data_IF_126594936869
#
_entry.id   IF_126594936869
#
_cell.length_a   1.000
_cell.length_b   1.000
_cell.length_c   1.000
_cell.angle_alpha   90.00
_cell.angle_beta   90.00
_cell.angle_gamma   90.00
#
_symmetry.space_group_name_H-M   'P 1'
#
loop_
_entity.id
_entity.type
_entity.pdbx_description
1 polymer ?
#
# COMPACT_ATOMS: atom_id res chain seq x y z
N UNK A 1 -8.51 -2.61 14.58
CA UNK A 1 -7.27 -1.92 13.89
C UNK A 1 -6.11 -2.16 14.90
N UNK A 2 -4.64 -2.60 14.10
CA UNK A 2 -3.35 -3.43 14.54
C UNK A 2 -2.26 -2.41 13.75
N UNK A 3 -1.28 -1.68 14.20
CA UNK A 3 -0.02 -1.43 13.83
C UNK A 3 0.74 -2.22 13.91
N UNK A 4 2.13 -2.59 12.83
CA UNK A 4 2.67 -3.36 13.02
C UNK A 4 4.27 -2.41 12.08
N UNK A 5 5.40 -3.14 12.57
CA UNK A 5 6.55 -2.56 12.23
C UNK A 5 7.49 -3.87 11.36
N UNK A 6 7.03 -4.93 11.66
CA UNK A 6 7.10 -6.24 10.80
C UNK A 6 5.92 -6.60 10.13
N UNK A 7 5.55 -6.93 9.17
CA UNK A 7 4.61 -7.42 8.26
C UNK A 7 4.18 -8.67 8.53
N UNK A 8 2.74 -8.75 9.37
CA UNK A 8 2.11 -9.94 9.80
C UNK A 8 1.78 -10.71 8.63
N UNK A 9 2.16 -11.02 7.61
CA UNK A 9 1.20 -12.03 6.35
C UNK A 9 2.05 -10.70 5.07
N UNK A 10 2.04 -11.68 3.79
CA UNK A 10 2.69 -11.01 2.29
C UNK A 10 1.22 -10.69 2.00
N UNK A 11 1.70 -9.11 1.92
CA UNK A 11 1.06 -8.09 1.17
C UNK A 11 1.24 -7.69 -0.27
N UNK A 12 0.57 -7.44 -1.06
CA UNK A 12 0.91 -6.88 -2.16
C UNK A 12 0.19 -5.63 -2.82
N UNK A 13 1.33 -4.78 -3.58
CA UNK A 13 1.15 -3.38 -4.08
C UNK A 13 1.27 -3.50 -5.21
N UNK A 14 -0.36 -3.14 -5.75
CA UNK A 14 -0.44 -2.68 -7.43
C UNK A 14 0.02 -1.17 -7.20
N UNK A 15 0.82 -1.26 -8.26
CA UNK A 15 1.45 0.57 -8.57
C UNK A 15 1.72 0.65 -10.06
N UNK A 16 1.43 1.33 -10.41
CA UNK A 16 0.89 2.02 -12.12
C UNK A 16 2.10 2.10 -12.90
N UNK A 17 2.84 2.97 -11.89
CA UNK A 17 4.68 3.15 -12.45
C UNK A 17 5.08 3.93 -10.74
N UNK A 18 6.66 3.44 -11.14
CA UNK A 18 7.51 4.41 -10.04
C UNK A 18 8.07 6.09 -10.85
N UNK A 19 8.12 6.83 -9.88
CA UNK A 19 8.16 6.80 -8.31
C UNK A 19 6.61 6.88 -7.67
N UNK A 20 6.90 6.30 -6.64
CA UNK A 20 5.18 6.31 -5.79
C UNK A 20 4.36 7.70 -5.84
N UNK A 21 3.50 7.93 -6.04
CA UNK A 21 2.91 9.34 -6.07
C UNK A 21 1.07 9.06 -6.06
N UNK A 22 1.14 9.15 -3.59
CA UNK A 22 0.17 9.25 -3.21
C UNK A 22 -0.51 10.44 -3.75
N UNK A 23 -1.80 10.51 -3.93
CA UNK A 23 -3.09 11.41 -3.79
C UNK A 23 -3.22 12.11 -2.58
N UNK A 24 -3.26 13.21 -2.82
CA UNK A 24 -3.79 14.10 -1.34
C UNK A 24 -5.11 14.79 -1.63
N UNK A 25 -6.09 14.21 -0.83
CA UNK A 25 -7.64 14.68 -1.04
C UNK A 25 -7.92 15.91 -1.74
N UNK A 26 -6.85 16.95 -0.70
CA UNK A 26 -7.28 18.28 -0.95
C UNK A 26 -6.98 18.79 -3.09
N UNK A 27 -6.24 18.43 -3.11
CA UNK A 27 -5.93 18.55 -4.26
C UNK A 27 -6.74 17.74 -5.34
N UNK A 28 -7.13 16.49 -4.56
CA UNK A 28 -7.89 15.21 -5.38
C UNK A 28 -9.44 16.21 -5.87
N UNK A 29 -9.97 17.00 -5.03
CA UNK A 29 -11.33 17.07 -4.74
C UNK A 29 -11.15 18.97 -5.69
N UNK A 30 -10.05 19.05 -5.19
CA UNK A 30 -9.76 20.70 -6.33
C UNK A 30 -9.83 20.45 -8.15
N UNK A 31 -9.38 19.35 -8.44
CA UNK A 31 -9.88 18.48 -9.21
C UNK A 31 -10.90 17.72 -9.69
N UNK A 32 -11.52 17.80 -9.21
CA UNK A 32 -12.97 17.15 -9.06
C UNK A 32 -13.40 15.87 -9.13
N UNK A 33 -11.97 14.80 -8.25
CA UNK A 33 -11.78 13.64 -7.85
C UNK A 33 -12.16 13.36 -6.47
N UNK A 34 -12.99 12.26 -5.95
CA UNK A 34 -13.41 11.58 -4.93
C UNK A 34 -12.47 10.72 -4.63
N UNK A 35 -11.28 10.43 -5.14
CA UNK A 35 -10.35 8.90 -4.92
C UNK A 35 -9.49 9.67 -4.41
N UNK A 36 -8.68 9.13 -3.55
CA UNK A 36 -7.29 9.81 -2.93
C UNK A 36 -6.91 8.91 -1.65
N UNK A 37 -5.32 9.01 -1.24
CA UNK A 37 -4.97 7.82 -0.80
C UNK A 37 -4.66 8.58 0.46
N UNK A 38 -4.54 9.48 1.28
CA UNK A 38 -4.11 10.58 2.23
C UNK A 38 -4.87 11.81 2.55
N UNK A 39 -4.78 12.29 3.66
CA UNK A 39 -5.34 13.58 4.07
C UNK A 39 -3.49 14.52 4.65
N UNK A 40 -4.05 15.66 4.13
CA UNK A 40 -2.46 16.39 4.53
C UNK A 40 -2.97 17.40 5.67
N UNK A 41 -2.38 17.36 6.57
CA UNK A 41 -2.45 18.18 7.67
C UNK A 41 -1.31 19.21 7.89
N UNK A 42 -1.74 20.91 7.60
CA UNK A 42 -0.78 21.79 7.97
C UNK A 42 0.30 21.30 6.72
N UNK A 43 0.06 20.74 5.20
CA UNK A 43 1.01 20.23 4.44
C UNK A 43 1.45 18.66 4.23
N UNK A 44 0.97 18.33 5.75
CA UNK A 44 2.14 17.65 5.94
C UNK A 44 1.43 15.88 5.82
N UNK A 45 2.19 15.14 5.60
CA UNK A 45 1.81 13.23 6.35
C UNK A 45 2.19 13.58 7.41
N UNK A 46 0.71 12.69 8.33
CA UNK A 46 0.95 12.75 10.02
C UNK A 46 0.51 11.49 10.28
N UNK A 47 2.17 11.44 10.98
CA UNK A 47 1.96 9.76 11.57
C UNK A 47 0.48 9.53 12.38
N UNK A 48 -0.17 8.44 12.14
CA UNK A 48 -1.22 8.63 13.35
C UNK A 48 -0.97 8.17 14.48
N UNK A 49 -1.74 8.42 15.53
CA UNK A 49 -1.23 7.89 17.24
C UNK A 49 -0.97 6.87 16.94
N UNK A 50 -0.50 5.80 18.02
CA UNK A 50 -0.36 4.52 18.46
C UNK A 50 -1.85 4.05 18.69
N UNK A 51 -3.11 4.96 19.11
CA UNK A 51 -4.09 4.60 19.81
C UNK A 51 -4.77 4.65 18.61
N UNK A 52 -6.37 3.93 18.66
CA UNK A 52 -6.99 3.22 17.28
C UNK A 52 -8.31 4.81 17.28
N UNK A 53 -8.18 5.54 18.60
CA UNK A 53 -9.38 6.36 18.58
C UNK A 53 -9.42 7.66 17.69
N UNK A 54 -8.38 7.91 17.19
CA UNK A 54 -7.49 9.29 16.32
C UNK A 54 -7.23 8.90 14.86
N UNK A 55 -7.72 7.81 14.34
CA UNK A 55 -7.43 6.82 13.36
C UNK A 55 -8.72 7.82 11.67
N UNK A 56 -7.42 8.46 11.17
CA UNK A 56 -8.62 9.08 9.94
C UNK A 56 -8.40 8.19 8.99
N UNK A 57 -9.39 7.86 7.86
CA UNK A 57 -8.77 7.18 7.03
C UNK A 57 -9.57 8.18 5.82
N UNK A 58 -8.48 8.03 4.44
CA UNK A 58 -7.48 6.75 4.04
C UNK A 58 -6.03 7.73 4.93
N UNK A 59 -5.33 7.17 4.73
CA UNK A 59 -3.49 7.58 5.28
C UNK A 59 -2.58 6.98 4.83
N UNK A 60 -2.17 6.79 3.41
CA UNK A 60 -1.32 6.17 3.00
C UNK A 60 -1.75 5.32 2.11
N UNK A 61 -0.42 4.10 1.53
CA UNK A 61 -0.40 3.62 0.74
C UNK A 61 -0.88 2.08 0.86
N UNK A 62 -1.77 1.60 -0.09
CA UNK A 62 -2.98 0.78 0.17
C UNK A 62 -2.34 -0.81 -0.41
N UNK A 63 -1.62 -1.56 0.08
CA UNK A 63 -1.20 -2.58 0.26
C UNK A 63 -2.49 -4.02 0.38
N UNK A 64 -2.59 -5.00 -0.02
CA UNK A 64 -3.54 -6.18 0.40
C UNK A 64 -2.74 -7.96 0.25
N UNK A 65 -3.04 -8.99 0.82
CA UNK A 65 -2.98 -9.91 1.00
C UNK A 65 -4.02 -10.34 -0.50
N UNK A 66 -3.37 -11.42 -1.52
CA UNK A 66 -3.41 -11.97 -2.57
C UNK A 66 -4.76 -12.68 -1.85
N UNK A 67 -5.95 -12.10 -2.75
CA UNK A 67 -7.29 -12.96 -2.49
C UNK A 67 -8.51 -12.95 -3.45
N UNK A 68 -9.45 -12.87 -3.33
CA UNK A 68 -10.47 -12.95 -4.01
C UNK A 68 -10.84 -10.97 -4.53
N UNK A 69 -10.39 -10.45 -3.64
CA UNK A 69 -10.63 -8.94 -3.94
C UNK A 69 -9.05 -8.10 -4.62
N UNK A 70 -8.13 -8.44 -4.44
CA UNK A 70 -6.85 -8.24 -4.98
C UNK A 70 -6.74 -8.26 -6.11
N UNK A 71 -7.37 -9.90 -6.72
CA UNK A 71 -7.50 -10.57 -7.61
C UNK A 71 -8.50 -9.67 -8.55
N UNK A 72 -9.64 -9.70 -8.40
CA UNK A 72 -10.44 -8.33 -8.93
C UNK A 72 -9.72 -6.92 -9.18
N UNK A 73 -9.65 -6.44 -8.50
CA UNK A 73 -8.82 -4.90 -8.83
C UNK A 73 -8.03 -5.15 -9.68
N UNK A 74 -6.80 -6.08 -9.89
CA UNK A 74 -5.92 -6.83 -10.25
C UNK A 74 -6.50 -6.71 -12.23
N UNK A 75 -7.43 -7.74 -11.81
CA UNK A 75 -8.08 -7.77 -13.23
C UNK A 75 -8.99 -6.45 -13.82
N UNK A 76 -9.26 -5.73 -13.18
CA UNK A 76 -10.11 -4.69 -13.53
C UNK A 76 -9.06 -3.46 -14.01
N UNK A 77 -7.76 -3.24 -13.57
CA UNK A 77 -6.61 -2.54 -13.10
C UNK A 77 -6.72 -1.96 -14.70
N UNK A 78 -6.40 -0.71 -15.37
CA UNK A 78 -6.46 -0.37 -16.65
C UNK A 78 -5.34 -0.01 -16.70
N UNK A 79 -4.00 -0.45 -17.99
CA UNK A 79 -2.75 -0.29 -18.49
C UNK A 79 -2.02 -1.96 -17.70
N UNK A 80 -0.76 -1.33 -17.28
CA UNK A 80 0.26 -2.44 -17.58
C UNK A 80 0.65 -2.43 -15.85
N UNK A 81 -0.05 -2.56 -14.76
CA UNK A 81 0.81 -2.58 -13.52
C UNK A 81 1.73 -3.30 -13.04
N UNK A 82 2.35 -2.72 -12.29
CA UNK A 82 3.55 -4.06 -11.75
C UNK A 82 3.08 -4.09 -10.36
N UNK A 83 2.99 -5.42 -9.89
CA UNK A 83 3.09 -5.38 -8.53
C UNK A 83 4.33 -5.86 -7.59
N UNK A 84 4.00 -5.18 -6.63
CA UNK A 84 5.23 -5.63 -5.69
C UNK A 84 4.70 -6.69 -4.79
N UNK A 85 5.48 -7.26 -4.26
CA UNK A 85 5.57 -8.43 -2.95
C UNK A 85 6.61 -8.03 -1.83
N UNK A 86 5.19 -7.97 -0.91
CA UNK A 86 6.35 -7.67 0.74
C UNK A 86 5.85 -8.85 1.77
N UNK A 87 7.09 -9.79 1.69
CA UNK A 87 7.09 -11.09 2.29
C UNK A 87 6.51 -10.69 3.88
N UNK A 88 5.96 -11.42 4.41
CA UNK A 88 5.55 -11.93 5.42
C UNK A 88 6.55 -12.15 6.63
N UNK A 89 6.97 -11.57 7.43
CA UNK A 89 8.49 -11.09 8.18
C UNK A 89 9.22 -10.08 7.81
N UNK A 90 8.82 -9.37 6.63
CA UNK A 90 9.45 -7.82 6.16
C UNK A 90 9.49 -7.11 7.19
N UNK A 91 10.73 -6.69 8.04
CA UNK A 91 10.77 -5.83 8.52
C UNK A 91 11.18 -4.38 7.72
N UNK A 92 10.00 -3.71 8.07
CA UNK A 92 9.59 -2.20 7.58
C UNK A 92 10.90 -1.20 7.86
N UNK A 93 11.04 -0.29 7.34
CA UNK A 93 11.99 0.86 7.48
C UNK A 93 11.58 1.77 8.95
N UNK A 94 11.97 2.26 9.94
CA UNK A 94 11.49 2.55 11.32
C UNK A 94 10.78 4.35 10.68
N UNK A 95 10.96 4.59 9.29
CA UNK A 95 9.66 5.83 9.22
C UNK A 95 8.71 5.13 8.76
N UNK A 96 8.42 4.06 8.96
CA UNK A 96 7.11 3.09 7.97
C UNK A 96 6.33 2.03 8.94
N UNK A 97 5.30 2.29 8.75
CA UNK A 97 4.50 1.11 9.59
C UNK A 97 3.41 0.71 8.58
N UNK A 98 2.89 -0.74 9.15
CA UNK A 98 1.41 -1.18 8.49
C UNK A 98 0.45 -1.18 9.54
N UNK A 99 -0.76 -0.73 8.90
CA UNK A 99 -2.02 -0.67 9.84
C UNK A 99 -2.95 -1.89 9.11
N UNK A 100 -3.55 -2.76 10.03
CA UNK A 100 -4.70 -3.49 9.43
C UNK A 100 -5.94 -2.33 9.61
N UNK A 101 -6.07 -2.00 8.59
CA UNK A 101 -7.25 -0.88 8.87
C UNK A 101 -9.02 -2.49 9.09
N UNK A 102 -9.34 -2.85 7.52
CA UNK A 102 -10.48 -3.96 7.91
C UNK A 102 -10.23 -4.85 6.84
N UNK A 103 -10.25 -6.07 7.09
CA UNK A 103 -10.69 -7.39 6.41
C UNK A 103 -9.65 -7.59 5.47
N UNK A 104 -9.10 -7.34 4.19
CA UNK A 104 -8.57 -7.02 3.67
C UNK A 104 -7.90 -5.98 2.96
N UNK A 105 -8.01 -4.83 3.61
CA UNK A 105 -7.49 -3.64 3.47
C UNK A 105 -6.22 -3.18 4.28
N UNK A 106 -5.37 -2.72 3.94
CA UNK A 106 -3.87 -2.82 5.17
C UNK A 106 -3.51 -1.36 4.09
N UNK A 107 -2.59 -0.51 5.18
CA UNK A 107 -2.18 0.85 5.01
C UNK A 107 -0.75 1.14 5.61
N UNK A 108 -0.15 1.49 4.68
CA UNK A 108 1.29 1.81 5.11
C UNK A 108 1.54 3.22 5.20
N UNK A 109 1.93 3.19 6.52
CA UNK A 109 1.75 4.79 6.48
C UNK A 109 3.34 4.81 7.26
N UNK A 110 3.54 6.70 7.32
CA UNK A 110 4.88 6.67 8.11
C UNK A 110 4.34 6.72 9.73
N UNK A 111 5.79 6.66 10.37
CA UNK A 111 5.80 6.73 11.75
C UNK A 111 6.34 8.19 12.52
N UNK A 112 6.36 8.60 11.30
CA UNK A 112 6.83 10.25 11.70
C UNK A 112 6.46 11.64 11.02
N UNK A 113 6.23 12.53 11.14
CA UNK A 113 5.29 13.55 10.44
C UNK A 113 6.52 14.12 9.49
N UNK A 114 5.73 14.20 8.31
CA UNK A 114 7.08 13.84 6.93
C UNK A 114 6.13 14.96 5.57
N UNK A 115 7.02 15.00 4.73
CA UNK A 115 6.08 15.91 3.56
C UNK A 115 5.73 14.86 2.77
N UNK A 116 4.47 15.29 2.25
CA UNK A 116 4.40 14.14 0.99
C UNK A 116 5.47 13.38 -0.13
N UNK A 117 6.07 14.50 -0.46
CA UNK A 117 7.24 14.30 -1.07
C UNK A 117 8.36 13.20 -0.85
N UNK A 118 8.66 13.26 0.65
CA UNK A 118 9.34 12.56 1.30
C UNK A 118 9.09 11.06 1.72
N UNK A 119 7.57 11.16 2.13
CA UNK A 119 6.74 9.77 2.18
C UNK A 119 6.83 8.69 1.09
N UNK A 120 6.56 9.95 -0.16
CA UNK A 120 6.58 8.97 -1.33
C UNK A 120 7.96 8.27 -1.84
N UNK A 121 9.12 9.11 -1.34
CA UNK A 121 10.29 8.71 -1.71
C UNK A 121 10.69 7.47 -0.63
N UNK A 122 9.64 6.99 0.52
CA UNK A 122 10.26 6.23 1.42
C UNK A 122 9.70 4.77 0.80
N UNK A 123 8.43 5.28 0.20
CA UNK A 123 7.76 4.53 -0.28
C UNK A 123 8.04 4.12 -1.39
N UNK A 124 8.85 4.47 -2.53
CA UNK A 124 9.48 3.65 -3.55
C UNK A 124 10.53 3.29 -3.40
N UNK A 125 11.68 3.71 -2.61
CA UNK A 125 12.71 2.28 -1.73
C UNK A 125 12.01 1.50 -1.32
N UNK A 126 11.16 1.55 -0.98
CA UNK A 126 10.22 0.33 -0.16
C UNK A 126 10.37 -0.56 -1.70
N UNK A 127 9.89 -0.01 -2.88
CA UNK A 127 9.18 -0.88 -3.96
C UNK A 127 10.15 -1.66 -4.33
N UNK A 128 11.15 -0.15 -4.76
CA UNK A 128 12.71 -0.51 -5.35
C UNK A 128 13.31 -2.07 -4.58
N UNK A 129 13.25 -2.39 -3.50
CA UNK A 129 14.17 -3.19 -2.55
C UNK A 129 13.40 -4.68 -3.17
N UNK A 130 12.29 -4.90 -3.60
CA UNK A 130 12.07 -6.20 -4.11
C UNK A 130 11.47 -5.99 -5.88
N UNK A 131 11.69 -7.43 -6.34
CA UNK A 131 11.58 -7.55 -7.75
C UNK A 131 10.11 -7.26 -8.02
N UNK A 132 9.56 -6.41 -8.95
CA UNK A 132 8.59 -6.18 -9.30
C UNK A 132 7.99 -7.84 -10.40
N UNK A 133 6.61 -8.24 -10.10
CA UNK A 133 6.14 -8.56 -10.89
C UNK A 133 4.80 -7.88 -11.89
N UNK A 134 4.61 -8.82 -12.95
CA UNK A 134 3.60 -7.90 -13.94
C UNK A 134 2.14 -8.95 -13.31
N UNK A 135 1.24 -8.52 -13.61
CA UNK A 135 0.08 -8.97 -13.29
C UNK A 135 -0.08 -10.46 -14.27
N UNK A 136 0.44 -10.60 -15.71
CA UNK A 136 0.38 -12.17 -15.73
C UNK A 136 1.00 -12.90 -14.75
N UNK A 137 2.90 -12.86 -14.61
CA UNK A 137 3.33 -13.79 -13.65
C UNK A 137 2.49 -13.59 -12.56
N UNK A 138 2.39 -12.68 -11.79
CA UNK A 138 1.64 -12.93 -10.46
C UNK A 138 0.20 -14.35 -10.39
N UNK A 139 -0.47 -13.96 -11.60
CA UNK A 139 -1.40 -14.62 -11.69
C UNK A 139 -1.02 -16.65 -12.02
N UNK A 140 0.15 -16.34 -12.60
CA UNK A 140 0.31 -17.95 -13.21
C UNK A 140 1.06 -18.01 -12.13
N UNK A 141 1.56 -17.57 -11.12
CA UNK A 141 2.55 -18.10 -9.79
C UNK A 141 1.51 -18.62 -8.96
N UNK A 142 0.25 -17.89 -8.93
CA UNK A 142 -0.79 -18.74 -7.93
C UNK A 142 -1.79 -19.74 -8.30
N UNK A 143 -2.03 -19.69 -9.84
CA UNK A 143 -2.34 -20.69 -9.50
C UNK A 143 -1.80 -22.36 -10.24
N UNK A 144 0.18 -21.50 -9.98
CA UNK A 144 0.60 -23.19 -9.58
C UNK A 144 0.80 -23.74 -8.63
N UNK A 145 0.39 -22.54 -7.58
CA UNK A 145 0.35 -22.64 -6.22
C UNK A 145 -1.17 -23.55 -5.67
N UNK A 146 -2.16 -23.14 -6.36
CA UNK A 146 -3.46 -24.15 -6.34
C UNK A 146 -3.20 -25.41 -6.95
N UNK A 147 -2.41 -25.63 -7.56
CA UNK A 147 -2.52 -26.87 -8.73
C UNK A 147 -1.30 -27.79 -7.85
N UNK A 148 -0.40 -27.38 -6.90
CA UNK A 148 0.21 -28.05 -6.11
C UNK A 148 -0.42 -28.93 -4.52
N UNK A 149 -1.30 -28.20 -4.38
CA UNK A 149 -2.06 -28.25 -3.22
C UNK A 149 -2.89 -29.33 -3.14
N UNK A 150 -3.12 -30.13 -4.28
CA UNK A 150 -4.19 -31.07 -4.84
C UNK A 150 -3.49 -32.36 -5.14
#
# INVERSE_FOLDING_TARGET
MKRYTQLPLTLYRIQARLPVSLRDQATQWSLGRRSFDLVLHDGKVRALPTTTDAFTTPNGMSPRPFGPKMAEILRQFRGSPLVYRLHEGTVLLDSLCVWHVHTDQWSMQTTVETSLHDFNQELTRLLESVPPQTREELFAEMEDKDNQDN
#
